data_IF_784179740030
#
_entry.id   IF_784179740030
#
_cell.length_a   1.000
_cell.length_b   1.000
_cell.length_c   1.000
_cell.angle_alpha   90.00
_cell.angle_beta   90.00
_cell.angle_gamma   90.00
#
_symmetry.space_group_name_H-M   'P 1'
#
loop_
_entity.id
_entity.type
_entity.pdbx_description
1 polymer ?
#
# COMPACT_ATOMS: atom_id res chain seq x y z
N UNK A 1 4.44 -11.89 -18.32
CA UNK A 1 3.90 -11.13 -18.59
C UNK A 1 3.25 -10.26 -18.54
N UNK A 2 3.10 -9.13 -18.97
CA UNK A 2 1.57 -7.72 -18.37
C UNK A 2 0.75 -8.63 -18.24
N UNK A 3 0.31 -9.58 -17.82
CA UNK A 3 -1.18 -9.72 -17.30
C UNK A 3 -1.36 -9.39 -16.28
N UNK A 4 -0.13 -9.54 -15.33
CA UNK A 4 -0.29 -8.90 -13.95
C UNK A 4 -0.86 -8.04 -13.10
N UNK A 5 -0.71 -7.06 -14.32
CA UNK A 5 -1.19 -5.74 -14.39
C UNK A 5 -2.20 -5.36 -13.93
N UNK A 6 -3.61 -6.03 -14.27
CA UNK A 6 -4.67 -6.28 -13.80
C UNK A 6 -4.52 -6.14 -12.49
N UNK A 7 -3.31 -6.94 -11.49
CA UNK A 7 -3.53 -7.00 -9.98
C UNK A 7 -3.47 -5.92 -9.58
N UNK A 8 -2.80 -4.89 -9.88
CA UNK A 8 -2.07 -3.90 -9.51
C UNK A 8 -3.15 -2.77 -9.53
N UNK A 9 -4.32 -2.85 -9.69
CA UNK A 9 -5.32 -1.95 -10.24
C UNK A 9 -6.17 -2.43 -8.59
N UNK A 10 -6.83 -1.04 -8.31
CA UNK A 10 -8.02 -1.25 -6.97
C UNK A 10 -8.61 -0.28 -7.44
N UNK A 11 -10.11 -0.68 -7.61
CA UNK A 11 -11.54 -0.18 -7.74
C UNK A 11 -11.71 0.15 -6.96
N UNK A 12 -11.91 1.74 -6.33
CA UNK A 12 -12.49 2.00 -5.16
C UNK A 12 -13.67 3.24 -5.18
N UNK A 13 -15.05 3.02 -5.04
CA UNK A 13 -16.13 3.87 -5.56
C UNK A 13 -16.30 3.98 -7.02
N UNK A 14 -15.68 3.04 -7.61
CA UNK A 14 -15.62 3.14 -9.53
C UNK A 14 -14.47 3.94 -9.91
N UNK A 15 -13.37 4.47 -8.91
CA UNK A 15 -12.27 4.96 -9.37
C UNK A 15 -11.15 3.83 -9.38
N UNK A 16 -10.61 3.80 -10.48
CA UNK A 16 -9.20 3.04 -11.01
C UNK A 16 -8.21 3.52 -10.26
N UNK A 17 -7.43 2.98 -9.07
CA UNK A 17 -6.19 3.29 -8.28
C UNK A 17 -5.08 2.01 -9.08
N UNK A 18 -4.08 2.60 -9.17
CA UNK A 18 -3.13 2.51 -9.67
C UNK A 18 -1.98 1.92 -8.04
N UNK A 19 -1.81 0.83 -7.86
CA UNK A 19 -1.36 0.72 -6.70
C UNK A 19 0.05 0.52 -6.57
N UNK A 20 0.47 0.31 -7.86
CA UNK A 20 2.24 1.15 -8.05
C UNK A 20 2.39 2.58 -7.99
N UNK A 21 1.31 3.24 -8.75
CA UNK A 21 1.59 4.72 -8.01
C UNK A 21 1.39 4.96 -7.02
N UNK A 22 0.54 4.69 -5.95
CA UNK A 22 0.88 4.83 -4.35
C UNK A 22 1.67 4.20 -3.71
N UNK A 23 2.41 3.15 -4.21
CA UNK A 23 3.73 2.86 -3.70
C UNK A 23 5.02 3.61 -4.12
N UNK A 24 4.47 3.94 -5.25
CA UNK A 24 6.29 4.98 -5.51
C UNK A 24 6.44 6.31 -4.74
N UNK A 25 4.94 6.98 -4.49
CA UNK A 25 5.31 7.66 -3.34
C UNK A 25 5.43 7.45 -1.92
N UNK A 26 4.83 6.17 -1.83
CA UNK A 26 5.54 5.95 -0.72
C UNK A 26 7.10 5.74 -0.51
N UNK A 27 7.47 4.87 -1.75
CA UNK A 27 8.90 5.34 -1.51
C UNK A 27 10.00 6.12 -1.46
N UNK A 28 9.36 7.25 -2.03
CA UNK A 28 9.92 8.44 -1.96
C UNK A 28 10.17 9.30 -0.32
N UNK A 29 9.10 8.64 0.78
CA UNK A 29 9.14 8.86 2.10
C UNK A 29 10.54 8.25 2.58
N UNK A 30 11.68 9.47 3.12
CA UNK A 30 12.81 9.30 3.85
C UNK A 30 13.36 8.21 4.48
N UNK A 31 11.71 7.52 5.28
CA UNK A 31 11.99 6.57 6.05
C UNK A 31 11.61 5.56 5.85
N UNK A 32 10.47 5.27 4.56
CA UNK A 32 10.33 3.83 4.54
C UNK A 32 11.61 3.67 3.43
N UNK A 33 11.48 2.28 3.82
CA UNK A 33 12.62 0.97 3.60
C UNK A 33 11.58 0.37 2.41
N UNK A 34 10.52 -0.23 2.43
CA UNK A 34 9.93 -1.35 2.14
C UNK A 34 8.12 -0.80 2.00
N UNK A 35 7.50 -0.68 0.38
CA UNK A 35 6.20 -0.21 0.36
C UNK A 35 5.09 -1.44 -0.36
N UNK A 36 4.18 -1.62 0.15
CA UNK A 36 3.36 -2.25 -1.06
C UNK A 36 2.01 -2.47 -0.90
N UNK A 37 1.29 -1.89 -1.81
CA UNK A 37 -0.25 -1.35 -1.50
C UNK A 37 -1.02 -2.67 -2.16
N UNK A 38 -2.12 -2.94 -1.45
CA UNK A 38 -3.23 -4.13 -2.17
C UNK A 38 -4.04 -3.53 -1.45
N UNK A 39 -4.98 -4.30 -2.55
CA UNK A 39 -6.80 -4.02 -2.31
C UNK A 39 -7.51 -4.75 -1.05
N UNK A 40 -7.57 -3.69 -0.37
CA UNK A 40 -8.71 -4.65 0.67
C UNK A 40 -10.59 -4.16 0.31
N UNK A 41 -11.24 -5.25 1.12
CA UNK A 41 -12.56 -5.44 0.46
C UNK A 41 -13.21 -4.44 1.51
N UNK A 42 -13.67 -3.24 0.80
CA UNK A 42 -14.93 -2.72 1.68
C UNK A 42 -16.52 -2.62 1.39
N UNK A 43 -17.08 -2.46 2.44
CA UNK A 43 -18.47 -2.55 2.16
C UNK A 43 -19.47 -1.17 1.44
N UNK A 44 -18.59 0.17 2.04
CA UNK A 44 -19.17 0.76 0.65
C UNK A 44 -18.61 1.37 -0.03
N UNK A 45 -17.35 0.85 -0.13
CA UNK A 45 -16.24 1.39 -1.60
C UNK A 45 -16.07 0.00 -2.70
N UNK A 46 -16.29 -0.79 -2.11
CA UNK A 46 -15.79 -2.45 -3.05
C UNK A 46 -14.54 -2.74 -2.64
N UNK A 47 -13.43 -1.95 -2.71
CA UNK A 47 -12.15 -2.32 -2.45
C UNK A 47 -11.85 -0.59 -2.12
N UNK A 48 -10.75 -0.57 -1.03
CA UNK A 48 -10.08 0.61 -1.06
C UNK A 48 -8.41 0.22 -0.83
N UNK A 49 -7.55 0.94 -1.05
CA UNK A 49 -6.30 0.79 -0.94
C UNK A 49 -5.63 0.49 0.39
N UNK A 50 -4.86 -0.69 0.53
CA UNK A 50 -4.16 -0.94 2.09
C UNK A 50 -2.52 -0.64 1.55
N UNK A 51 -2.27 0.04 2.55
CA UNK A 51 -0.56 0.00 2.69
C UNK A 51 0.30 -0.40 3.84
N UNK A 52 1.24 -1.54 2.76
CA UNK A 52 2.06 -2.37 4.07
C UNK A 52 3.38 -1.46 4.03
N UNK A 53 4.06 -1.06 4.78
CA UNK A 53 4.72 0.23 5.60
C UNK A 53 6.43 -1.06 6.35
N UNK A 54 7.43 -0.79 5.72
CA UNK A 54 7.99 -1.06 6.73
C UNK A 54 9.47 -0.40 6.62
N UNK A 55 9.68 0.06 7.71
CA UNK A 55 10.25 1.25 7.80
C UNK A 55 11.81 1.18 8.22
N UNK A 56 13.10 1.96 7.72
CA UNK A 56 14.35 1.77 7.69
C UNK A 56 14.65 1.70 8.93
N UNK A 57 16.19 1.05 9.57
CA UNK A 57 16.38 0.33 10.77
C UNK A 57 17.29 1.63 11.27
N UNK A 58 16.44 1.87 12.71
CA UNK A 58 16.87 3.15 12.69
C UNK A 58 16.12 4.91 12.54
N UNK A 59 15.28 4.62 12.16
CA UNK A 59 14.53 5.92 11.64
C UNK A 59 13.39 6.16 13.07
N UNK A 60 13.31 7.53 12.78
CA UNK A 60 12.65 7.75 13.87
C UNK A 60 11.11 7.35 14.03
N UNK A 61 10.52 6.77 14.44
CA UNK A 61 9.22 6.50 14.95
C UNK A 61 8.14 7.38 13.99
N UNK A 62 7.48 6.99 13.23
CA UNK A 62 5.88 7.95 12.69
C UNK A 62 4.94 7.11 12.38
N UNK A 63 3.63 7.36 12.64
CA UNK A 63 2.84 7.12 12.45
C UNK A 63 1.67 6.78 11.34
N UNK A 64 0.83 6.41 11.52
CA UNK A 64 -0.04 5.80 10.33
C UNK A 64 0.16 7.16 9.84
N UNK A 65 -1.17 8.20 10.69
CA UNK A 65 -1.01 9.31 10.33
C UNK A 65 -0.07 10.26 9.21
N UNK A 66 0.87 10.30 9.95
CA UNK A 66 2.21 10.59 8.97
C UNK A 66 1.97 10.34 7.84
N UNK A 67 2.10 8.80 7.38
CA UNK A 67 1.83 8.22 6.19
C UNK A 67 1.26 8.91 5.74
N UNK A 68 0.06 8.50 5.85
CA UNK A 68 -1.31 9.33 4.83
C UNK A 68 -1.52 10.84 4.59
N UNK A 69 -0.44 11.60 5.79
CA UNK A 69 -0.44 12.85 5.05
C UNK A 69 0.38 13.34 4.26
N UNK A 70 1.27 12.19 4.40
CA UNK A 70 2.59 12.37 2.99
C UNK A 70 1.49 11.59 1.84
N UNK A 71 1.00 10.29 2.24
CA UNK A 71 0.21 10.31 0.59
C UNK A 71 -0.56 11.63 -0.06
N UNK A 72 -1.66 12.37 1.38
CA UNK A 72 -2.10 13.18 1.00
C UNK A 72 -1.94 14.18 0.05
N UNK A 73 -0.44 14.63 0.35
CA UNK A 73 0.28 15.90 -0.32
C UNK A 73 1.02 15.40 -1.28
N UNK A 74 1.14 14.05 -1.92
CA UNK A 74 1.64 13.66 -3.20
C UNK A 74 0.73 12.60 -4.21
N UNK A 75 -0.65 12.48 -3.72
CA UNK A 75 -1.40 11.96 -4.36
C UNK A 75 -3.00 12.66 -4.44
N UNK A 76 -3.88 12.08 -5.88
CA UNK A 76 -5.32 12.42 -5.46
C UNK A 76 -6.27 12.09 -4.40
N UNK A 77 -7.10 12.50 -3.78
CA UNK A 77 -7.56 11.80 -2.61
C UNK A 77 -8.31 10.55 -2.37
N UNK A 78 -8.81 10.16 -3.76
CA UNK A 78 -9.32 8.83 -3.55
C UNK A 78 -8.36 8.12 -3.74
N UNK A 79 -6.87 8.55 -4.40
CA UNK A 79 -6.12 7.42 -3.95
C UNK A 79 -5.27 6.97 -3.13
N UNK A 80 -5.56 8.06 -1.99
CA UNK A 80 -4.88 8.10 -0.58
C UNK A 80 -5.31 6.55 0.18
N UNK A 81 -4.24 5.57 0.41
CA UNK A 81 -4.55 4.42 1.17
C UNK A 81 -5.55 4.81 2.59
N UNK A 82 -6.56 3.76 2.62
CA UNK A 82 -7.47 4.28 3.90
C UNK A 82 -7.13 3.42 5.17
N UNK A 83 -5.77 2.60 4.78
CA UNK A 83 -5.48 1.93 6.18
C UNK A 83 -3.44 1.61 5.84
N UNK A 84 -3.09 1.51 6.97
CA UNK A 84 -1.38 1.89 6.75
C UNK A 84 -0.75 0.53 7.72
N UNK A 85 -0.59 -0.42 7.56
CA UNK A 85 0.06 -1.22 8.29
C UNK A 85 1.75 -1.25 8.53
N UNK A 86 2.00 -1.20 9.49
CA UNK A 86 3.81 -1.46 9.42
C UNK A 86 3.87 -2.60 10.54
N UNK A 87 5.16 -3.08 9.18
CA UNK A 87 5.70 -4.49 9.86
C UNK A 87 6.51 -4.67 8.51
N UNK A 88 7.30 -6.46 8.67
CA UNK A 88 7.87 -6.96 8.06
C UNK A 88 7.27 -7.45 6.78
N UNK A 89 7.77 -7.35 5.66
CA UNK A 89 6.56 -7.92 4.42
C UNK A 89 7.05 -9.08 3.94
N UNK A 90 6.22 -9.91 3.35
CA UNK A 90 6.58 -11.63 2.73
C UNK A 90 7.18 -11.27 1.81
N UNK A 91 8.78 -12.21 1.53
CA UNK A 91 8.93 -11.86 0.08
C UNK A 91 9.50 -13.39 0.46
N UNK A 92 9.67 -13.85 -1.25
CA UNK A 92 9.90 -14.92 -2.08
C UNK A 92 11.48 -15.02 -1.58
N UNK A 93 12.10 -16.07 -1.44
CA UNK A 93 13.32 -16.81 -1.76
C UNK A 93 14.23 -15.84 -2.91
N UNK A 94 13.51 -15.29 -3.45
CA UNK A 94 14.24 -14.06 -4.76
C UNK A 94 14.21 -12.60 -4.34
N UNK A 95 13.47 -12.33 -2.82
CA UNK A 95 13.71 -10.88 -2.52
C UNK A 95 12.18 -10.43 -3.03
N UNK A 96 11.07 -10.94 -3.35
CA UNK A 96 10.08 -10.07 -3.99
C UNK A 96 9.05 -10.61 -3.24
N UNK A 97 8.41 -9.31 -2.97
CA UNK A 97 7.07 -9.08 -2.08
C UNK A 97 6.14 -10.06 -2.57
N UNK A 98 5.50 -10.59 -1.55
CA UNK A 98 4.13 -11.41 -2.17
C UNK A 98 2.83 -10.69 -1.40
N UNK A 99 2.48 -10.22 -2.63
CA UNK A 99 1.06 -9.39 -2.62
C UNK A 99 0.27 -10.38 -2.29
N UNK A 100 0.18 -11.20 -2.45
CA UNK A 100 -1.14 -12.24 -2.13
C UNK A 100 -1.24 -12.44 -0.74
N UNK A 101 -0.34 -12.65 -0.33
CA UNK A 101 -0.46 -12.59 1.13
C UNK A 101 -0.74 -11.69 2.16
N UNK A 102 -0.40 -10.66 1.46
CA UNK A 102 -0.74 -9.18 1.98
C UNK A 102 -1.82 -9.27 1.88
N UNK A 103 -3.14 -9.18 0.54
CA UNK A 103 -4.14 -9.15 0.40
C UNK A 103 -4.87 -9.79 1.76
N UNK A 104 -4.70 -10.90 1.87
CA UNK A 104 -5.09 -12.02 2.70
C UNK A 104 -5.01 -11.51 4.17
N UNK A 105 -3.78 -10.55 4.76
CA UNK A 105 -3.70 -10.10 5.78
C UNK A 105 -4.29 -8.82 5.68
N UNK A 106 -4.55 -8.06 5.06
CA UNK A 106 -5.54 -6.99 4.77
C UNK A 106 -6.46 -7.16 4.73
N UNK A 107 -7.55 -8.38 4.24
CA UNK A 107 -8.50 -8.86 4.95
C UNK A 107 -9.10 -8.90 6.27
N UNK A 108 -8.07 -9.05 7.38
CA UNK A 108 -8.07 -8.83 8.76
C UNK A 108 -7.99 -7.73 9.76
N UNK A 109 -7.94 -6.55 8.62
CA UNK A 109 -7.13 -5.25 9.40
C UNK A 109 -8.42 -4.12 9.76
#
# INVERSE_FOLDING_TARGET
MIKDRSKDVIISGGENISSLEVEEVLYRHPVVMEAAVVAKPDPKWGEVPCAFVTLKPGAPAITAADILQWCRDNLARYKVPKHVVFGPLPKTSTGKIQKYVLREQARAV
#
